data_IF_241056046193
#
_entry.id   IF_241056046193
#
_cell.length_a   1.000
_cell.length_b   1.000
_cell.length_c   1.000
_cell.angle_alpha   90.00
_cell.angle_beta   90.00
_cell.angle_gamma   90.00
#
_symmetry.space_group_name_H-M   'P 1'
#
loop_
_entity.id
_entity.type
_entity.pdbx_description
1 polymer ?
#
# COMPACT_ATOMS: atom_id res chain seq x y z
N UNK A 1 1.35 2.43 25.02
CA UNK A 1 1.57 2.54 23.59
C UNK A 1 -0.01 1.81 23.44
N UNK A 2 -0.61 3.30 22.52
CA UNK A 2 -2.32 2.57 21.72
C UNK A 2 -2.09 1.24 21.46
N UNK A 3 -2.84 0.74 21.61
CA UNK A 3 -3.13 -1.03 21.46
C UNK A 3 -3.83 -0.53 19.69
N UNK A 4 -2.94 -0.95 18.60
CA UNK A 4 -3.34 -0.98 17.29
C UNK A 4 -5.13 -1.79 17.14
N UNK A 5 -5.73 -1.65 16.14
CA UNK A 5 -6.60 -2.50 16.09
C UNK A 5 -6.41 -2.97 15.07
N UNK A 6 -7.18 -4.51 14.83
CA UNK A 6 -7.02 -5.63 13.53
C UNK A 6 -6.75 -5.22 12.18
N UNK A 7 -7.49 -3.71 11.83
CA UNK A 7 -7.03 -3.16 10.44
C UNK A 7 -5.97 -2.40 10.29
N UNK A 8 -5.16 -1.60 11.31
CA UNK A 8 -4.23 -1.32 11.66
C UNK A 8 -2.87 -2.43 11.40
N UNK A 9 -3.05 -3.45 11.93
CA UNK A 9 -2.04 -4.52 12.10
C UNK A 9 -2.64 -5.51 10.31
N UNK A 10 -3.56 -4.97 10.15
CA UNK A 10 -3.14 -5.78 8.80
C UNK A 10 -2.94 -4.56 7.80
N UNK A 11 -2.96 -3.49 7.84
CA UNK A 11 -2.07 -2.43 6.69
C UNK A 11 -0.86 -2.60 6.69
N UNK A 12 -0.53 -2.67 8.50
CA UNK A 12 0.82 -2.85 8.52
C UNK A 12 1.70 -3.77 8.10
N UNK A 13 0.85 -5.41 8.32
CA UNK A 13 1.31 -6.61 7.58
C UNK A 13 1.34 -6.03 6.02
N UNK A 14 0.41 -5.23 5.08
CA UNK A 14 0.16 -5.50 4.03
C UNK A 14 1.49 -4.39 3.54
N UNK A 15 2.13 -3.80 4.31
CA UNK A 15 3.63 -2.68 4.22
C UNK A 15 4.74 -3.62 3.87
N UNK A 16 5.01 -4.44 5.29
CA UNK A 16 5.70 -5.14 5.19
C UNK A 16 5.90 -5.87 4.25
N UNK A 17 4.86 -6.97 3.57
CA UNK A 17 4.49 -7.52 2.12
C UNK A 17 5.06 -6.51 0.70
N UNK A 18 4.55 -5.83 0.81
CA UNK A 18 5.02 -4.58 -0.50
C UNK A 18 6.38 -4.79 -0.46
N UNK A 19 7.26 -4.62 1.22
CA UNK A 19 8.80 -4.27 1.14
C UNK A 19 9.34 -5.44 0.71
N UNK A 20 9.19 -6.34 0.77
CA UNK A 20 9.52 -8.05 0.60
C UNK A 20 9.09 -8.11 -0.57
N UNK A 21 8.64 -7.47 -1.34
CA UNK A 21 8.44 -8.09 -2.90
C UNK A 21 8.83 -7.11 -3.66
N UNK A 22 8.98 -5.85 -2.88
CA UNK A 22 10.07 -5.05 -4.04
C UNK A 22 11.68 -5.15 -3.11
N UNK A 23 12.12 -6.36 -2.87
CA UNK A 23 13.28 -5.96 -2.06
C UNK A 23 14.63 -5.98 -3.64
N UNK A 24 14.13 -7.22 -4.23
CA UNK A 24 14.57 -7.23 -5.33
C UNK A 24 14.39 -6.38 -7.00
N UNK A 25 13.72 -5.31 -6.40
CA UNK A 25 13.02 -4.37 -7.80
C UNK A 25 14.25 -3.08 -7.54
N UNK A 26 14.99 -2.29 -8.13
CA UNK A 26 15.31 -1.20 -8.08
C UNK A 26 14.09 -0.36 -8.06
N UNK A 27 14.12 0.74 -7.11
CA UNK A 27 13.40 2.00 -7.16
C UNK A 27 11.98 1.84 -6.73
N UNK A 28 11.44 0.73 -6.28
CA UNK A 28 10.09 0.17 -5.60
C UNK A 28 10.30 0.73 -4.18
N UNK A 29 11.52 -0.02 -3.31
CA UNK A 29 10.97 0.16 -2.15
C UNK A 29 10.47 2.07 -1.75
N UNK A 30 11.46 2.99 -2.27
CA UNK A 30 11.02 4.27 -1.78
C UNK A 30 9.41 4.65 -2.54
N UNK A 31 9.31 4.32 -3.81
CA UNK A 31 7.97 4.37 -4.07
C UNK A 31 6.69 3.57 -2.86
N UNK A 32 7.05 2.52 -2.89
CA UNK A 32 6.17 2.20 -1.82
C UNK A 32 5.92 3.12 -0.11
N UNK A 33 7.20 3.40 0.30
CA UNK A 33 7.41 4.25 1.56
C UNK A 33 7.08 5.63 0.98
N UNK A 34 6.68 6.14 0.41
CA UNK A 34 6.26 7.35 -0.34
C UNK A 34 4.76 7.48 -0.56
N UNK A 35 4.26 6.05 -0.68
CA UNK A 35 2.29 5.74 -0.91
C UNK A 35 2.04 5.44 -0.19
N UNK A 36 2.84 4.90 1.42
CA UNK A 36 1.80 4.53 2.56
C UNK A 36 2.08 5.57 3.37
N UNK A 37 3.43 6.54 3.16
CA UNK A 37 3.09 7.50 4.01
C UNK A 37 2.13 9.00 3.75
N UNK A 38 1.77 8.60 2.02
CA UNK A 38 0.76 10.14 1.67
C UNK A 38 -0.36 9.60 2.36
N UNK A 39 -0.93 8.17 2.41
CA UNK A 39 -1.86 7.37 2.61
C UNK A 39 -2.14 7.50 4.33
N UNK A 40 -1.10 7.01 5.28
CA UNK A 40 -1.12 7.34 6.87
C UNK A 40 -1.85 8.90 7.11
N UNK A 41 -1.62 9.77 5.73
CA UNK A 41 -2.67 11.22 6.28
C UNK A 41 -4.18 10.72 6.68
N UNK A 42 -4.21 9.93 6.12
CA UNK A 42 -6.35 9.94 6.30
C UNK A 42 -6.74 9.27 7.53
N UNK A 43 -7.78 10.19 7.86
CA UNK A 43 -8.43 10.58 8.97
C UNK A 43 -8.43 8.72 9.48
N UNK A 44 -8.14 8.27 10.62
CA UNK A 44 -8.15 6.77 11.73
C UNK A 44 -9.78 6.44 11.15
N UNK A 45 -10.63 7.67 11.66
CA UNK A 45 -12.44 7.06 11.31
C UNK A 45 -12.67 6.67 10.04
N UNK A 46 -12.18 7.03 8.92
CA UNK A 46 -11.98 7.02 7.77
C UNK A 46 -12.19 5.12 7.40
N UNK A 47 -12.98 4.56 7.77
CA UNK A 47 -12.75 3.37 8.32
C UNK A 47 -13.01 2.60 6.54
N UNK A 48 -14.07 2.65 6.18
CA UNK A 48 -14.53 2.22 4.68
C UNK A 48 -13.12 3.00 3.76
N UNK A 49 -13.07 3.81 3.43
CA UNK A 49 -11.73 4.00 2.41
C UNK A 49 -11.00 3.16 2.66
N UNK A 50 -10.21 3.04 3.93
CA UNK A 50 -9.10 2.62 4.58
C UNK A 50 -9.51 1.14 4.04
N UNK A 51 -10.33 0.62 4.60
CA UNK A 51 -10.62 -1.26 3.69
C UNK A 51 -10.46 -1.03 2.44
N UNK A 52 -11.05 -0.36 1.36
CA UNK A 52 -11.11 -0.12 0.39
C UNK A 52 -9.36 0.21 -0.46
N UNK A 53 -8.81 0.90 0.33
CA UNK A 53 -7.10 1.15 -0.35
C UNK A 53 -6.69 -0.81 0.37
N UNK A 54 -6.82 -1.16 0.94
CA UNK A 54 -6.36 -2.33 1.85
C UNK A 54 -6.87 -3.39 0.70
N UNK A 55 -8.14 -3.66 0.59
CA UNK A 55 -8.59 -4.51 -0.73
C UNK A 55 -7.96 -4.21 -1.95
N UNK A 56 -7.85 -3.15 -2.14
CA UNK A 56 -6.99 -2.35 -3.37
C UNK A 56 -5.22 -2.66 -3.58
N UNK A 57 -4.53 -2.34 -2.07
CA UNK A 57 -3.27 -2.85 -2.46
C UNK A 57 -2.81 -4.26 -1.98
N UNK A 58 -3.94 -5.39 -1.56
CA UNK A 58 -3.72 -6.96 -1.61
C UNK A 58 -3.60 -7.28 -2.98
N UNK A 59 -4.67 -6.90 -3.76
CA UNK A 59 -4.69 -6.81 -5.26
C UNK A 59 -3.60 -7.08 -6.27
N UNK A 60 -3.06 -5.51 -5.78
CA UNK A 60 -1.80 -5.22 -6.37
C UNK A 60 -0.31 -5.55 -5.72
N UNK A 61 -0.66 -6.41 -4.46
CA UNK A 61 0.28 -7.10 -4.35
C UNK A 61 0.60 -8.83 -4.75
N UNK A 62 -0.60 -8.91 -4.67
CA UNK A 62 -0.68 -10.44 -5.35
C UNK A 62 0.03 -10.32 -7.26
N UNK A 63 -0.40 -9.11 -7.67
CA UNK A 63 0.20 -8.80 -9.18
C UNK A 63 1.40 -8.75 -9.18
N UNK A 64 1.86 -8.05 -8.32
CA UNK A 64 3.46 -7.90 -8.11
C UNK A 64 4.29 -9.23 -7.80
N UNK A 65 3.85 -10.12 -6.89
CA UNK A 65 4.48 -11.38 -7.02
C UNK A 65 4.72 -12.28 -8.29
N UNK A 66 4.00 -11.72 -9.06
CA UNK A 66 4.23 -12.41 -10.54
C UNK A 66 5.32 -11.73 -10.85
N UNK A 67 5.83 -12.77 -11.60
CA UNK A 67 7.28 -12.78 -11.86
C UNK A 67 7.35 -11.59 -13.04
N UNK A 68 6.45 -11.24 -13.85
CA UNK A 68 6.14 -10.92 -15.32
C UNK A 68 5.85 -9.00 -15.24
N UNK A 69 5.54 -8.67 -13.54
CA UNK A 69 5.00 -7.20 -13.56
C UNK A 69 6.29 -6.19 -13.46
N UNK A 70 6.65 -5.73 -14.11
CA UNK A 70 7.62 -4.80 -15.26
C UNK A 70 7.38 -3.74 -14.59
N UNK A 71 6.16 -2.92 -14.15
CA UNK A 71 5.74 -2.13 -13.25
C UNK A 71 4.59 -1.72 -12.16
N UNK A 72 4.92 -0.74 -11.13
CA UNK A 72 4.17 -1.03 -10.10
C UNK A 72 3.04 -0.01 -10.38
N UNK A 73 2.22 -0.23 -10.41
CA UNK A 73 0.96 0.63 -10.33
C UNK A 73 0.32 1.19 -9.48
N UNK A 74 -0.18 2.85 -9.82
CA UNK A 74 -0.43 3.61 -8.60
C UNK A 74 -1.41 3.06 -7.55
N UNK A 75 -1.48 3.07 -5.98
CA UNK A 75 -1.78 3.25 -5.01
C UNK A 75 -3.23 3.90 -4.60
N UNK A 76 -3.05 4.73 -5.29
CA UNK A 76 -4.15 6.09 -5.38
C UNK A 76 -4.74 6.25 -6.40
N UNK A 77 -5.77 6.81 -6.70
CA UNK A 77 -6.47 7.69 -7.93
C UNK A 77 -4.91 8.49 -8.63
N UNK A 78 -4.79 8.65 -9.99
CA UNK A 78 -3.79 9.65 -10.61
C UNK A 78 -4.64 10.86 -10.30
N UNK A 79 -4.29 11.82 -9.23
CA UNK A 79 -5.14 13.51 -8.98
C UNK A 79 -5.15 13.73 -10.98
N UNK A 80 -6.01 14.07 -11.23
CA UNK A 80 -6.50 14.85 -12.48
C UNK A 80 -6.11 15.85 -12.49
N UNK A 81 -5.19 15.65 -13.28
CA UNK A 81 -4.80 17.82 -13.92
C UNK A 81 -6.54 18.72 -13.78
N UNK A 82 -6.30 19.50 -13.13
CA UNK A 82 -7.48 20.22 -13.50
C UNK A 82 -7.13 21.34 -14.48
#
# INVERSE_FOLDING_TARGET
>A
MARHSKLQKQVLALYRQFLRAGQDKPGFLPRIRDEFRENARIKKSDVMHIEYLFRRGQRQLEQMKDVNTKQLGAFSKPKEPG
#
